data_IF_301554259993
#
_entry.id   IF_301554259993
#
_cell.length_a   1.000
_cell.length_b   1.000
_cell.length_c   1.000
_cell.angle_alpha   90.00
_cell.angle_beta   90.00
_cell.angle_gamma   90.00
#
_symmetry.space_group_name_H-M   'P 1'
#
loop_
_entity.id
_entity.type
_entity.pdbx_description
1 polymer ?
#
# COMPACT_ATOMS: atom_id res chain seq x y z
N UNK A 1 16.65 -3.32 15.35
CA UNK A 1 16.49 -4.57 14.27
C UNK A 1 15.63 -3.91 13.28
N UNK A 2 15.11 -4.27 11.86
CA UNK A 2 14.08 -3.24 11.28
C UNK A 2 13.05 -4.77 11.50
N UNK A 3 12.05 -3.92 11.55
CA UNK A 3 10.59 -4.95 11.43
C UNK A 3 10.44 -5.47 9.42
N UNK A 4 10.14 -6.44 9.72
CA UNK A 4 9.35 -7.06 8.35
C UNK A 4 8.28 -6.41 8.11
N UNK A 5 7.99 -5.97 6.62
CA UNK A 5 7.34 -5.32 6.62
C UNK A 5 5.73 -6.26 6.55
N UNK A 6 5.92 -7.08 6.06
CA UNK A 6 4.78 -7.88 6.50
C UNK A 6 4.76 -8.88 7.37
N UNK A 7 3.42 -8.99 8.33
CA UNK A 7 3.26 -10.20 9.19
C UNK A 7 1.98 -11.28 8.81
N UNK A 8 2.31 -12.46 9.61
CA UNK A 8 2.03 -13.70 9.31
C UNK A 8 0.69 -13.54 10.59
N UNK A 9 -0.21 -14.44 9.79
CA UNK A 9 -1.26 -14.42 10.97
C UNK A 9 -0.86 -15.01 12.08
N UNK A 10 -0.38 -15.79 12.41
CA UNK A 10 0.32 -16.77 13.23
C UNK A 10 0.94 -15.79 14.36
N UNK A 11 2.07 -14.78 13.74
CA UNK A 11 2.57 -13.71 14.52
C UNK A 11 1.63 -12.54 15.64
N UNK A 12 0.55 -11.93 14.26
CA UNK A 12 -0.24 -11.36 14.62
C UNK A 12 -1.06 -11.77 16.11
N UNK A 13 -1.48 -13.02 15.53
CA UNK A 13 -2.26 -13.88 17.22
C UNK A 13 -1.81 -13.35 18.36
N UNK A 14 -0.38 -13.52 18.26
CA UNK A 14 0.65 -13.03 19.77
C UNK A 14 0.55 -11.81 20.08
N UNK A 15 0.26 -10.59 19.65
CA UNK A 15 0.52 -9.54 19.59
C UNK A 15 -0.80 -8.60 19.96
N UNK A 16 -2.09 -9.31 19.02
CA UNK A 16 -3.43 -8.48 18.84
C UNK A 16 -4.20 -7.69 19.92
N UNK A 17 -3.32 -7.84 21.32
CA UNK A 17 -4.46 -7.57 22.76
C UNK A 17 -3.46 -6.58 23.35
N UNK A 18 -2.21 -6.45 22.45
CA UNK A 18 -1.57 -5.68 23.00
C UNK A 18 -1.60 -4.33 22.95
N UNK A 19 -1.72 -3.02 24.30
CA UNK A 19 -1.75 -2.08 24.26
C UNK A 19 -1.74 -1.16 23.24
N UNK A 20 -0.16 -1.34 22.53
CA UNK A 20 0.73 -0.52 22.04
C UNK A 20 0.01 -0.92 20.37
N UNK A 21 -0.56 -1.94 20.16
CA UNK A 21 -1.01 -2.99 18.63
C UNK A 21 -2.14 -2.21 18.26
N UNK A 22 -2.42 -1.55 16.75
CA UNK A 22 -3.61 -1.37 16.55
C UNK A 22 -4.02 -1.45 15.49
N UNK A 23 -5.09 -2.40 15.09
CA UNK A 23 -5.05 -2.88 13.48
C UNK A 23 -6.22 -1.83 12.76
N UNK A 24 -5.67 -2.17 11.67
CA UNK A 24 -7.04 -0.97 10.40
C UNK A 24 -7.49 -1.91 9.73
N UNK A 25 -8.35 -1.96 9.05
CA UNK A 25 -8.98 -2.34 7.88
C UNK A 25 -9.48 -1.10 6.96
N UNK A 26 -8.41 -1.65 5.82
CA UNK A 26 -8.21 -0.50 4.49
C UNK A 26 -8.76 -1.08 3.19
N UNK A 27 -9.79 -1.92 3.34
CA UNK A 27 -10.32 -2.63 2.20
C UNK A 27 -10.99 -1.27 1.29
N UNK A 28 -11.05 -1.57 0.39
CA UNK A 28 -12.22 -0.59 -0.66
C UNK A 28 -12.68 -0.68 -1.34
N UNK A 29 -13.68 0.14 -2.11
CA UNK A 29 -14.49 -0.83 -3.18
C UNK A 29 -16.10 -0.14 -2.49
N UNK A 30 -17.09 -0.13 -3.09
CA UNK A 30 -18.78 0.59 -2.52
C UNK A 30 -19.15 -0.42 -2.13
N UNK A 31 -18.64 -1.60 -1.33
CA UNK A 31 -18.89 -2.25 0.00
C UNK A 31 -18.22 -2.10 1.22
N UNK A 32 -17.07 -1.51 1.16
CA UNK A 32 -16.06 -2.00 1.75
C UNK A 32 -16.42 -2.00 3.15
N UNK A 33 -17.09 -0.75 3.48
CA UNK A 33 -17.32 -0.33 5.01
C UNK A 33 -18.41 -0.85 5.10
N UNK A 34 -19.86 -1.71 4.77
CA UNK A 34 -20.83 -2.45 5.15
C UNK A 34 -20.11 -3.77 5.52
N UNK A 35 -19.01 -4.24 4.31
CA UNK A 35 -18.26 -5.26 4.83
C UNK A 35 -17.54 -5.51 6.15
N UNK A 36 -17.11 -4.38 6.14
CA UNK A 36 -16.73 -4.12 7.68
C UNK A 36 -17.46 -4.39 8.94
N UNK A 37 -18.03 -3.61 8.92
CA UNK A 37 -19.62 -3.71 9.55
C UNK A 37 -20.53 -4.67 9.79
N UNK A 38 -19.90 -6.00 8.90
CA UNK A 38 -20.92 -7.20 8.88
C UNK A 38 -19.71 -8.18 9.96
N UNK A 39 -18.48 -7.82 9.34
CA UNK A 39 -17.30 -9.08 9.69
C UNK A 39 -15.77 -8.80 9.61
N UNK A 40 -14.78 -7.86 10.47
CA UNK A 40 -14.01 -7.69 10.55
C UNK A 40 -13.08 -8.68 11.43
N UNK A 41 -11.90 -8.26 11.59
CA UNK A 41 -10.71 -8.35 12.43
C UNK A 41 -11.12 -8.23 14.04
N UNK A 42 -10.95 -8.69 15.47
CA UNK A 42 -11.29 -8.10 16.36
C UNK A 42 -10.55 -7.01 16.74
N UNK A 43 -11.20 -5.78 17.11
CA UNK A 43 -10.21 -4.67 17.30
C UNK A 43 -9.91 -4.00 16.16
N UNK A 44 -10.11 -4.49 14.98
CA UNK A 44 -9.72 -3.17 14.02
C UNK A 44 -10.47 -2.33 13.80
N UNK A 45 -9.94 -1.21 13.24
CA UNK A 45 -10.86 0.32 12.88
C UNK A 45 -10.85 0.13 11.48
N UNK A 46 -12.25 0.89 10.99
CA UNK A 46 -12.04 1.13 9.83
C UNK A 46 -11.31 2.43 9.22
N UNK A 47 -10.48 2.57 7.49
CA UNK A 47 -10.32 3.50 6.77
C UNK A 47 -10.39 3.74 5.91
N UNK A 48 -11.08 4.66 5.32
CA UNK A 48 -11.65 4.84 4.20
C UNK A 48 -10.29 6.00 2.77
N UNK A 49 -10.24 4.66 2.14
CA UNK A 49 -9.09 5.11 1.10
C UNK A 49 -9.26 6.27 0.61
N UNK A 50 -10.65 6.90 0.26
CA UNK A 50 -11.09 8.20 -0.47
C UNK A 50 -10.79 9.35 0.10
N UNK A 51 -11.22 9.27 1.34
CA UNK A 51 -11.54 10.18 2.50
C UNK A 51 -10.46 10.79 3.64
N UNK A 52 -9.53 9.69 3.25
CA UNK A 52 -8.44 9.97 4.73
C UNK A 52 -7.19 9.78 4.00
N UNK A 53 -7.11 8.58 3.07
CA UNK A 53 -5.65 8.62 2.25
C UNK A 53 -5.64 9.15 0.68
N UNK A 54 -6.27 9.98 0.70
CA UNK A 54 -6.52 10.52 -0.34
C UNK A 54 -6.92 12.16 -0.61
N UNK A 55 -6.44 12.91 -1.89
CA UNK A 55 -7.21 14.32 -1.67
C UNK A 55 -7.97 14.45 -3.04
N UNK A 56 -8.85 13.41 -3.08
CA UNK A 56 -9.58 13.54 -4.30
C UNK A 56 -10.39 15.02 -4.88
N UNK A 57 -10.19 15.37 -6.26
CA UNK A 57 -10.14 16.41 -6.48
C UNK A 57 -11.68 15.97 -7.68
N UNK A 58 -12.64 17.00 -7.92
CA UNK A 58 -13.70 17.24 -8.63
C UNK A 58 -12.84 16.52 -10.20
N UNK A 59 -11.71 17.43 -10.24
CA UNK A 59 -10.94 16.88 -11.62
C UNK A 59 -10.11 16.23 -11.53
N UNK A 60 -10.29 15.08 -12.31
CA UNK A 60 -9.14 14.35 -11.83
C UNK A 60 -7.41 14.17 -12.73
N UNK A 61 -7.78 15.23 -13.54
CA UNK A 61 -6.51 16.07 -14.49
C UNK A 61 -5.76 16.47 -13.87
N UNK A 62 -5.81 16.78 -12.18
CA UNK A 62 -5.62 17.84 -10.55
C UNK A 62 -5.07 16.30 -10.09
N UNK A 63 -3.69 15.85 -10.24
CA UNK A 63 -3.10 14.60 -9.64
C UNK A 63 -3.59 14.11 -9.79
N UNK A 64 -4.42 13.28 -10.47
CA UNK A 64 -5.42 11.77 -10.80
C UNK A 64 -6.42 11.39 -9.24
N UNK A 65 -6.61 10.00 -9.72
CA UNK A 65 -7.80 10.02 -8.71
C UNK A 65 -7.65 9.83 -7.45
N UNK A 66 -6.51 9.41 -7.00
CA UNK A 66 -6.14 9.41 -5.54
C UNK A 66 -4.59 9.85 -5.24
N UNK A 67 -4.85 11.33 -5.23
CA UNK A 67 -3.47 11.99 -4.98
C UNK A 67 -3.02 12.05 -3.27
N UNK A 68 -1.72 12.18 -3.16
CA UNK A 68 -1.75 12.11 -1.94
C UNK A 68 -2.26 13.40 -0.85
N UNK A 69 -2.98 13.39 0.27
CA UNK A 69 -3.11 14.15 1.45
C UNK A 69 -2.29 15.52 1.26
N UNK A 70 -2.56 16.45 1.71
CA UNK A 70 -1.31 17.10 2.26
C UNK A 70 -1.16 16.73 3.60
N UNK A 71 0.44 17.14 3.51
CA UNK A 71 1.27 16.77 4.92
C UNK A 71 0.42 16.81 6.27
N UNK A 72 -0.28 18.02 6.06
CA UNK A 72 -0.69 18.59 7.70
C UNK A 72 -2.32 18.17 7.72
N UNK A 73 -2.74 17.60 6.25
CA UNK A 73 -4.41 16.72 6.32
C UNK A 73 -3.48 15.06 7.27
N UNK A 74 -2.93 14.38 6.65
CA UNK A 74 -2.23 13.50 6.74
C UNK A 74 -2.24 13.61 8.28
N UNK A 75 -1.24 14.42 8.45
CA UNK A 75 -0.96 14.37 10.38
C UNK A 75 -2.39 14.33 10.64
N UNK A 76 -3.18 15.35 10.64
CA UNK A 76 -4.39 15.15 11.34
C UNK A 76 -5.42 13.88 11.53
N UNK A 77 -5.55 13.29 10.23
CA UNK A 77 -5.81 11.53 9.97
C UNK A 77 -4.93 11.30 10.83
N UNK A 78 -4.01 10.83 11.29
CA UNK A 78 -2.98 9.95 11.85
C UNK A 78 -3.74 10.14 13.55
N UNK A 79 -4.05 11.48 13.60
CA UNK A 79 -4.41 11.42 15.26
C UNK A 79 -5.80 11.12 15.16
N UNK A 80 -6.71 11.70 14.66
CA UNK A 80 -8.19 10.91 14.47
C UNK A 80 -7.83 9.45 14.38
N UNK A 81 -7.05 8.66 13.67
CA UNK A 81 -6.99 7.17 13.77
C UNK A 81 -6.42 6.87 15.31
N UNK A 82 -5.78 7.86 16.35
CA UNK A 82 -5.13 7.56 17.23
C UNK A 82 -3.74 6.96 16.99
N UNK A 83 -2.79 6.79 16.11
CA UNK A 83 -1.76 6.38 15.54
C UNK A 83 -0.72 8.00 16.11
N UNK A 84 0.22 6.68 17.11
CA UNK A 84 1.10 7.84 17.80
C UNK A 84 2.61 7.10 17.42
N UNK A 85 3.82 7.79 17.30
CA UNK A 85 5.28 7.12 17.47
C UNK A 85 5.22 5.36 18.07
N UNK A 86 4.60 5.05 19.08
CA UNK A 86 5.04 4.56 19.77
C UNK A 86 4.38 3.04 19.43
N UNK A 87 3.35 3.42 18.36
CA UNK A 87 2.15 2.41 18.25
C UNK A 87 2.90 1.33 17.32
N UNK A 88 2.01 0.28 17.13
CA UNK A 88 2.23 -1.10 16.43
C UNK A 88 1.50 -0.94 15.53
N UNK A 89 1.21 -0.43 13.83
CA UNK A 89 -0.03 -0.60 13.17
C UNK A 89 0.09 -1.69 12.25
N UNK A 90 -0.81 -2.52 12.37
CA UNK A 90 -1.34 -3.77 11.46
C UNK A 90 -2.20 -3.39 10.66
N UNK A 91 -1.96 -2.77 9.00
CA UNK A 91 -2.84 -2.79 8.12
C UNK A 91 -2.94 -4.28 7.22
N UNK A 92 -4.84 -4.55 7.05
CA UNK A 92 -4.94 -5.09 5.89
C UNK A 92 -6.05 -5.15 5.20
N UNK A 93 -6.45 -5.44 4.05
CA UNK A 93 -7.89 -5.57 3.24
C UNK A 93 -8.58 -6.92 2.82
N UNK A 94 -9.36 -6.54 2.22
CA UNK A 94 -10.25 -7.80 1.38
C UNK A 94 -9.61 -8.30 0.20
N UNK A 95 -8.52 -7.92 -0.01
CA UNK A 95 -7.49 -8.05 -1.48
C UNK A 95 -6.10 -8.25 -1.18
N UNK A 96 -5.68 -9.14 -0.19
CA UNK A 96 -4.54 -9.60 -0.38
C UNK A 96 -3.07 -8.59 -0.10
N UNK A 97 -3.63 -7.76 0.67
CA UNK A 97 -2.56 -5.99 0.76
C UNK A 97 -2.36 -5.59 -0.29
N UNK A 98 -3.27 -5.49 -2.23
CA UNK A 98 -3.05 -5.24 -3.31
C UNK A 98 -4.20 -4.22 -3.60
N UNK A 99 -4.69 -3.67 -2.21
CA UNK A 99 -5.16 -2.39 -2.87
C UNK A 99 -4.87 -1.30 -1.60
N UNK A 100 -5.51 -0.72 -0.65
CA UNK A 100 -5.57 0.48 0.49
C UNK A 100 -4.85 0.18 1.52
N UNK A 101 -4.44 -1.30 1.95
CA UNK A 101 -3.31 -1.18 2.70
C UNK A 101 -2.09 -1.31 2.49
N UNK A 102 -1.21 -1.82 1.27
CA UNK A 102 0.13 -1.62 0.63
C UNK A 102 0.13 0.44 0.97
N UNK A 103 -0.96 1.60 0.43
CA UNK A 103 -1.05 2.46 -0.09
C UNK A 103 -0.44 3.46 1.05
N UNK A 104 -1.24 2.46 2.42
CA UNK A 104 -1.55 3.26 4.04
C UNK A 104 0.20 2.65 4.52
N UNK A 105 0.44 1.83 4.30
CA UNK A 105 1.78 1.36 4.69
C UNK A 105 2.51 2.42 4.21
N UNK A 106 2.65 2.39 2.97
CA UNK A 106 3.63 3.27 2.11
C UNK A 106 3.52 4.58 2.64
N UNK A 107 2.29 5.81 3.06
CA UNK A 107 2.25 6.47 3.48
C UNK A 107 3.00 6.58 4.97
N UNK A 108 2.72 5.67 6.00
CA UNK A 108 2.88 5.84 7.06
C UNK A 108 4.71 5.62 7.25
N UNK A 109 5.34 4.49 6.15
CA UNK A 109 6.76 4.88 6.02
C UNK A 109 6.86 5.99 5.70
N UNK A 110 6.62 6.70 4.62
CA UNK A 110 6.80 8.02 4.13
C UNK A 110 7.40 8.84 5.23
N UNK A 111 6.25 9.13 6.11
CA UNK A 111 6.57 9.87 7.55
C UNK A 111 7.10 9.09 8.73
N UNK A 112 8.21 8.29 8.53
CA UNK A 112 8.88 7.48 9.33
C UNK A 112 8.08 6.78 10.33
N UNK A 113 6.76 6.21 10.03
CA UNK A 113 6.53 5.23 11.07
C UNK A 113 7.06 3.99 10.97
N UNK A 114 8.05 3.85 11.76
CA UNK A 114 8.99 2.94 11.92
C UNK A 114 7.77 1.17 11.97
N UNK A 115 7.05 1.45 12.80
CA UNK A 115 6.34 0.39 13.43
C UNK A 115 4.89 -0.03 12.40
N UNK A 116 5.25 -0.34 10.92
CA UNK A 116 3.98 -0.51 10.08
C UNK A 116 4.20 -2.01 9.74
N UNK A 117 3.28 -3.05 9.28
CA UNK A 117 3.02 -4.04 8.57
C UNK A 117 1.59 -4.24 8.05
N UNK A 118 1.81 -4.75 7.24
CA UNK A 118 0.86 -5.61 6.33
C UNK A 118 0.47 -6.83 6.49
N UNK A 119 -0.76 -7.58 7.05
CA UNK A 119 -0.48 -9.04 7.02
C UNK A 119 -1.26 -9.36 5.76
N UNK A 120 -0.20 -10.88 6.28
CA UNK A 120 -0.21 -11.34 4.41
C UNK A 120 -1.38 -12.19 4.54
N UNK A 121 -2.09 -11.79 2.98
CA UNK A 121 -3.30 -12.60 2.15
C UNK A 121 -4.84 -11.87 3.38
N UNK A 122 -4.23 -10.66 3.97
CA UNK A 122 -5.47 -9.84 4.77
C UNK A 122 -6.48 -10.75 5.37
N UNK A 123 -7.78 -10.10 5.42
CA UNK A 123 -9.12 -10.84 5.53
C UNK A 123 -8.95 -11.98 5.23
N UNK A 124 -8.92 -12.73 3.85
CA UNK A 124 -9.02 -13.83 3.66
C UNK A 124 -8.32 -15.13 4.32
N UNK A 125 -6.83 -14.21 4.79
CA UNK A 125 -6.26 -15.59 5.55
C UNK A 125 -6.30 -15.41 7.20
N UNK A 126 -7.17 -14.38 7.25
CA UNK A 126 -7.37 -14.46 9.19
C UNK A 126 -8.27 -15.46 9.39
N UNK A 127 -9.64 -15.26 8.55
CA UNK A 127 -10.34 -16.85 8.65
C UNK A 127 -9.92 -17.94 8.22
N UNK A 128 -9.11 -17.92 7.25
CA UNK A 128 -9.06 -19.51 7.11
C UNK A 128 -8.30 -20.12 8.14
N UNK A 129 -6.86 -19.24 9.17
CA UNK A 129 -6.73 -19.30 10.34
C UNK A 129 -7.35 -19.41 11.45
N UNK A 130 -8.65 -18.76 11.50
CA UNK A 130 -9.66 -18.93 12.56
C UNK A 130 -9.51 -18.10 13.35
N UNK A 131 -8.79 -16.18 13.08
CA UNK A 131 -8.32 -15.64 13.89
C UNK A 131 -9.70 -14.84 14.31
N UNK A 132 -10.03 -14.59 15.77
CA UNK A 132 -11.07 -13.50 16.03
C UNK A 132 -11.47 -12.43 15.14
N UNK A 133 -12.74 -12.35 14.61
CA UNK A 133 -13.41 -11.69 14.22
C UNK A 133 -14.68 -11.11 14.82
N UNK A 134 -15.27 -9.81 14.02
CA UNK A 134 -16.52 -9.53 15.39
C UNK A 134 -16.98 -8.81 14.10
N UNK A 135 -18.17 -7.72 14.93
CA UNK A 135 -18.83 -6.92 13.95
C UNK A 135 -19.60 -5.92 14.91
N UNK A 136 -18.62 -5.27 16.02
CA UNK A 136 -18.41 -4.67 16.65
C UNK A 136 -18.37 -3.66 16.31
N UNK A 137 -18.81 -2.12 16.75
CA UNK A 137 -18.47 -1.03 16.37
C UNK A 137 -17.39 -0.51 17.08
N UNK A 138 -16.15 -0.66 16.22
CA UNK A 138 -14.52 -0.24 17.33
C UNK A 138 -14.45 1.32 17.47
N UNK A 139 -14.36 1.75 18.42
CA UNK A 139 -14.23 3.12 19.14
C UNK A 139 -13.07 3.88 19.07
N UNK A 140 -12.40 4.49 17.63
CA UNK A 140 -10.47 5.32 17.82
C UNK A 140 -10.95 6.36 19.53
N UNK A 141 -9.48 6.09 20.36
CA UNK A 141 -9.89 7.07 21.11
C UNK A 141 -8.41 8.23 20.17
N UNK A 142 -8.84 9.64 19.50
CA UNK A 142 -8.46 10.27 18.70
C UNK A 142 -7.26 11.06 20.01
N UNK A 143 -6.02 11.52 19.11
CA UNK A 143 -5.26 11.83 19.99
C UNK A 143 -5.38 13.33 19.91
N UNK A 144 -5.22 14.78 20.53
CA UNK A 144 -5.27 15.97 20.68
C UNK A 144 -4.38 16.99 19.74
N UNK A 145 -3.52 16.14 19.51
CA UNK A 145 -2.35 16.59 18.75
C UNK A 145 -1.67 16.26 16.93
N UNK A 146 -1.65 16.85 16.57
CA UNK A 146 -1.17 15.74 15.15
C UNK A 146 0.04 15.44 15.41
N UNK A 147 -0.10 14.71 14.38
CA UNK A 147 0.80 13.70 14.43
C UNK A 147 2.08 13.81 13.66
N UNK A 148 3.84 13.86 14.72
CA UNK A 148 5.06 14.73 13.89
C UNK A 148 5.38 14.30 12.83
N UNK A 149 5.03 14.84 12.30
CA UNK A 149 5.28 15.44 10.61
C UNK A 149 5.39 16.81 10.25
N UNK A 150 6.95 16.27 8.95
CA UNK A 150 6.20 17.93 8.48
C UNK A 150 6.49 17.58 6.80
N UNK A 151 6.84 16.54 6.41
CA UNK A 151 6.93 16.34 4.68
C UNK A 151 7.02 14.72 4.70
N UNK A 152 7.02 14.78 3.15
CA UNK A 152 6.90 13.17 2.72
C UNK A 152 8.05 12.94 2.76
N UNK A 153 8.65 11.54 2.99
CA UNK A 153 10.16 11.48 2.78
C UNK A 153 10.53 10.56 2.11
N UNK A 154 9.45 9.54 1.35
CA UNK A 154 9.51 8.96 0.09
C UNK A 154 9.50 9.60 -1.09
N UNK A 155 10.18 9.49 -1.78
CA UNK A 155 9.82 10.33 -3.30
C UNK A 155 9.08 10.36 -4.19
N UNK A 156 8.39 10.87 -4.66
CA UNK A 156 7.36 10.85 -5.92
C UNK A 156 7.92 11.42 -7.23
N UNK A 157 7.62 10.29 -8.57
CA UNK A 157 7.71 11.26 -9.82
C UNK A 157 6.74 12.21 -10.41
N UNK A 158 6.77 12.92 -10.67
CA UNK A 158 5.76 13.92 -11.54
C UNK A 158 5.58 13.25 -13.07
N UNK A 159 4.56 13.43 -13.64
CA UNK A 159 4.68 13.27 -15.44
C UNK A 159 5.48 14.03 -16.23
N UNK A 160 6.00 15.12 -16.03
CA UNK A 160 6.71 15.67 -16.49
C UNK A 160 8.33 15.46 -16.52
N UNK A 161 8.97 14.48 -15.26
CA UNK A 161 9.85 14.14 -15.17
C UNK A 161 10.00 12.57 -16.02
N UNK A 162 8.82 11.51 -15.69
CA UNK A 162 8.69 10.30 -16.29
C UNK A 162 8.82 10.34 -17.83
N UNK A 163 8.52 11.46 -18.65
CA UNK A 163 9.03 12.26 -19.79
C UNK A 163 10.63 12.28 -19.96
N UNK A 164 11.05 13.19 -19.23
CA UNK A 164 12.37 13.03 -19.59
C UNK A 164 13.27 12.05 -19.10
N UNK A 165 13.01 11.01 -18.27
CA UNK A 165 13.75 9.75 -18.26
C UNK A 165 13.52 8.83 -18.93
N UNK A 166 12.20 8.46 -20.09
CA UNK A 166 11.78 7.84 -20.55
C UNK A 166 13.21 7.03 -21.91
N UNK A 167 14.28 8.37 -22.10
CA UNK A 167 14.89 8.06 -23.19
C UNK A 167 16.22 7.92 -22.41
N UNK A 168 16.21 7.47 -21.34
CA UNK A 168 17.70 7.68 -20.81
C UNK A 168 17.58 6.16 -19.98
N UNK A 169 18.51 5.08 -20.54
CA UNK A 169 18.76 3.72 -20.46
C UNK A 169 19.13 3.35 -19.12
N UNK A 170 19.80 4.63 -18.08
CA UNK A 170 19.70 4.02 -16.34
C UNK A 170 18.64 3.92 -15.71
N UNK A 171 17.52 4.47 -16.14
CA UNK A 171 16.23 4.30 -16.09
C UNK A 171 15.10 2.82 -16.03
N UNK A 172 14.30 2.67 -15.39
CA UNK A 172 13.81 1.81 -15.41
C UNK A 172 12.16 2.06 -14.81
N UNK A 173 11.36 2.37 -15.57
CA UNK A 173 10.01 2.25 -15.29
C UNK A 173 9.27 0.70 -15.21
N UNK A 174 8.25 0.57 -14.03
CA UNK A 174 7.69 -0.42 -13.90
C UNK A 174 6.17 -0.24 -13.94
N UNK A 175 5.21 -0.55 -14.98
CA UNK A 175 4.05 -0.34 -14.80
C UNK A 175 3.40 -1.89 -13.96
N UNK A 176 2.50 -1.60 -13.26
CA UNK A 176 2.72 -2.90 -11.90
C UNK A 176 0.71 -3.06 -12.35
N UNK A 177 -0.07 -2.42 -13.18
CA UNK A 177 -0.96 -2.84 -13.65
C UNK A 177 -1.31 -4.36 -14.45
N UNK A 178 -2.38 -4.88 -14.69
CA UNK A 178 -2.93 -5.72 -15.40
C UNK A 178 -2.56 -5.79 -16.73
N UNK A 179 -1.58 -7.17 -17.00
CA UNK A 179 -0.56 -7.05 -18.36
C UNK A 179 -2.21 -6.71 -19.59
N UNK A 180 -2.91 -6.69 -19.48
CA UNK A 180 -4.22 -6.92 -20.33
C UNK A 180 -4.53 -5.08 -20.92
N UNK A 181 -4.66 -4.55 -19.08
CA UNK A 181 -4.60 -2.92 -19.29
C UNK A 181 -3.20 -2.17 -20.30
N UNK A 182 -2.33 -3.04 -19.80
CA UNK A 182 -0.56 -2.56 -20.43
C UNK A 182 -0.74 -2.71 -21.93
N UNK A 183 -0.77 -4.17 -22.49
CA UNK A 183 -1.14 -4.08 -23.56
C UNK A 183 -2.03 -3.21 -24.66
N UNK A 184 -2.85 -2.71 -23.64
CA UNK A 184 -4.04 -2.28 -24.76
C UNK A 184 -5.41 -2.95 -24.84
N UNK A 185 -5.45 -4.22 -24.60
CA UNK A 185 -6.32 -4.96 -24.74
C UNK A 185 -8.11 -4.24 -24.31
N UNK A 186 -7.45 -3.89 -23.00
CA UNK A 186 -9.20 -3.35 -22.08
C UNK A 186 -8.47 -2.27 -21.46
N UNK A 187 -9.46 -1.37 -20.95
CA UNK A 187 -9.03 -0.36 -20.30
C UNK A 187 -10.55 0.24 -19.12
N UNK A 188 -10.78 -0.22 -18.00
CA UNK A 188 -12.06 -0.46 -17.40
C UNK A 188 -12.24 1.08 -16.63
N UNK A 189 -10.89 1.62 -16.61
CA UNK A 189 -10.71 2.54 -15.38
C UNK A 189 -10.67 4.04 -16.24
N UNK A 190 -9.43 4.18 -16.83
CA UNK A 190 -9.20 5.50 -17.03
C UNK A 190 -9.86 5.61 -18.59
N UNK A 191 -8.82 6.54 -19.16
CA UNK A 191 -9.60 7.27 -20.31
C UNK A 191 -9.19 6.12 -21.89
N UNK A 192 -7.79 6.39 -21.43
CA UNK A 192 -6.92 5.85 -22.58
C UNK A 192 -6.46 4.60 -22.34
N UNK A 193 -6.41 3.83 -23.34
CA UNK A 193 -5.72 2.33 -22.88
C UNK A 193 -4.30 2.07 -22.85
N UNK A 194 -3.51 1.35 -22.71
CA UNK A 194 -1.67 1.02 -23.22
C UNK A 194 -1.08 1.65 -22.12
N UNK A 195 0.37 1.79 -22.61
CA UNK A 195 1.65 2.19 -21.17
C UNK A 195 1.65 3.02 -21.59
N UNK A 196 2.71 3.98 -21.17
CA UNK A 196 3.65 4.22 -20.58
C UNK A 196 4.92 4.18 -22.12
N UNK A 197 5.06 4.67 -22.78
CA UNK A 197 6.45 3.99 -24.19
C UNK A 197 7.33 4.45 -23.23
N UNK A 198 8.24 3.03 -23.44
CA UNK A 198 9.32 2.52 -22.59
C UNK A 198 9.15 1.92 -21.03
N UNK A 199 8.03 1.48 -20.56
CA UNK A 199 7.34 0.78 -19.32
C UNK A 199 7.86 0.05 -19.91
N UNK A 200 8.40 -0.85 -18.46
CA UNK A 200 8.22 -2.43 -18.31
C UNK A 200 6.68 -2.59 -17.71
N UNK A 201 6.43 -3.78 -18.02
CA UNK A 201 5.22 -4.72 -17.23
C UNK A 201 5.45 -5.77 -16.47
N UNK A 202 5.59 -5.37 -15.28
CA UNK A 202 5.20 -6.65 -14.06
C UNK A 202 4.01 -6.28 -13.44
N UNK A 203 3.03 -7.34 -13.49
CA UNK A 203 1.52 -7.22 -12.94
C UNK A 203 1.79 -7.15 -11.24
N UNK A 204 1.30 -6.54 -10.48
CA UNK A 204 1.44 -6.51 -8.83
C UNK A 204 0.78 -8.16 -9.01
N UNK A 205 -0.01 -8.65 -9.26
CA UNK A 205 -0.35 -9.73 -8.72
C UNK A 205 0.71 -11.13 -9.07
N UNK A 206 1.46 -10.99 -9.43
CA UNK A 206 3.06 -11.40 -9.47
C UNK A 206 4.20 -11.68 -8.42
N UNK A 207 3.48 -11.04 -7.84
CA UNK A 207 4.46 -10.53 -6.26
C UNK A 207 3.67 -11.96 -5.01
N UNK A 208 2.52 -12.31 -5.89
CA UNK A 208 1.58 -13.34 -4.53
C UNK A 208 1.87 -14.74 -5.71
N UNK A 209 1.63 -15.95 -4.39
CA UNK A 209 1.22 -17.27 -4.56
C UNK A 209 -0.14 -17.79 -5.06
N UNK A 210 -0.60 -18.56 -5.39
CA UNK A 210 -1.79 -19.20 -5.49
C UNK A 210 -2.77 -18.99 -4.09
N UNK A 211 -2.50 -18.88 -3.81
CA UNK A 211 -3.36 -18.99 -2.28
C UNK A 211 -3.28 -16.99 -2.01
N UNK A 212 -2.69 -16.33 -2.56
CA UNK A 212 -3.07 -14.68 -2.66
C UNK A 212 -1.70 -14.53 -1.44
N UNK A 213 -0.94 -15.22 -1.09
CA UNK A 213 0.32 -14.59 -0.07
C UNK A 213 1.47 -13.95 -0.57
N UNK A 214 2.05 -12.90 -0.49
CA UNK A 214 3.55 -12.61 -0.83
C UNK A 214 4.31 -13.91 -0.94
N UNK A 215 4.61 -13.95 -2.10
CA UNK A 215 6.11 -14.89 -2.47
C UNK A 215 7.37 -14.30 -1.28
N UNK A 216 8.05 -15.68 -1.11
CA UNK A 216 9.25 -15.22 0.15
C UNK A 216 10.32 -14.24 -0.44
N UNK A 217 11.03 -13.68 0.79
CA UNK A 217 11.43 -12.53 0.26
C UNK A 217 12.65 -12.99 -0.61
N UNK A 218 13.55 -14.19 -0.83
CA UNK A 218 14.05 -14.49 -1.94
C UNK A 218 13.93 -14.92 -3.40
N UNK A 219 12.65 -14.98 -3.46
CA UNK A 219 11.58 -15.18 -4.41
C UNK A 219 11.87 -13.64 -5.43
N UNK A 220 11.07 -12.86 -4.26
CA UNK A 220 10.90 -11.69 -4.56
C UNK A 220 12.18 -11.11 -5.38
N UNK A 221 13.11 -11.02 -4.32
CA UNK A 221 14.28 -10.73 -4.61
C UNK A 221 15.33 -11.15 -5.78
N UNK A 222 14.95 -12.55 -6.77
CA UNK A 222 15.79 -13.35 -7.71
C UNK A 222 14.44 -12.96 -8.78
N UNK A 223 13.20 -12.56 -8.66
CA UNK A 223 12.23 -11.72 -10.35
C UNK A 223 12.71 -10.40 -9.94
N UNK A 224 12.64 -9.52 -9.03
CA UNK A 224 13.50 -7.98 -9.59
C UNK A 224 14.91 -7.86 -9.72
N UNK A 225 15.79 -8.58 -8.53
CA UNK A 225 17.09 -8.49 -9.32
C UNK A 225 17.73 -8.72 -11.27
N UNK A 226 16.49 -9.68 -11.65
CA UNK A 226 16.59 -9.92 -13.09
C UNK A 226 16.18 -8.84 -13.65
N UNK A 227 15.25 -8.10 -13.37
CA UNK A 227 14.26 -7.06 -13.92
C UNK A 227 15.82 -5.79 -13.64
N UNK A 228 15.99 -5.53 -12.89
CA UNK A 228 16.61 -4.15 -12.05
C UNK A 228 18.15 -4.41 -12.97
N UNK A 229 18.92 -5.53 -12.52
CA UNK A 229 20.13 -5.66 -13.29
C UNK A 229 20.58 -5.16 -12.93
N UNK A 230 21.89 -3.70 -12.94
CA UNK A 230 23.12 -3.35 -12.53
C UNK A 230 22.35 -1.67 -12.55
N UNK A 231 20.94 -1.76 -12.44
CA UNK A 231 20.84 -0.18 -12.18
C UNK A 231 20.24 0.07 -11.43
N UNK A 232 20.88 1.36 -10.62
CA UNK A 232 20.66 2.40 -9.44
C UNK A 232 19.14 1.85 -9.11
N UNK A 233 18.74 1.78 -7.72
CA UNK A 233 17.62 1.96 -7.40
C UNK A 233 16.98 2.91 -7.25
N UNK A 234 17.64 4.30 -6.97
CA UNK A 234 17.00 5.34 -7.00
C UNK A 234 16.49 6.05 -8.73
N UNK A 235 16.96 4.91 -9.28
CA UNK A 235 16.11 4.92 -10.98
C UNK A 235 15.19 4.13 -11.48
N UNK A 236 14.62 3.88 -10.35
CA UNK A 236 13.23 3.18 -10.65
C UNK A 236 12.26 3.75 -10.22
N UNK A 237 11.59 3.78 -11.25
CA UNK A 237 9.87 4.36 -10.87
C UNK A 237 8.95 3.10 -11.14
N UNK A 238 8.29 3.24 -9.91
CA UNK A 238 6.69 2.34 -10.25
C UNK A 238 5.53 3.02 -10.33
N UNK A 239 4.62 2.65 -11.25
CA UNK A 239 3.70 3.14 -11.61
C UNK A 239 2.47 2.09 -11.58
N UNK A 240 1.25 2.83 -11.45
CA UNK A 240 -0.21 2.19 -11.55
C UNK A 240 -0.70 2.99 -12.50
N UNK A 241 -2.45 3.47 -11.81
CA UNK A 241 -3.34 3.82 -12.53
C UNK A 241 -3.54 5.21 -11.58
N UNK A 242 -3.26 5.15 -10.26
CA UNK A 242 -3.63 5.86 -9.47
C UNK A 242 -2.77 6.41 -7.93
N UNK A 243 -1.40 5.64 -8.08
CA UNK A 243 -0.59 5.47 -6.95
C UNK A 243 -1.08 4.26 -5.85
N UNK A 244 -1.41 3.75 -5.80
CA UNK A 244 -2.38 2.81 -4.98
C UNK A 244 -1.78 1.45 -5.10
N UNK A 245 -2.13 0.81 -5.78
CA UNK A 245 -1.20 -0.65 -6.45
C UNK A 245 0.19 -0.70 -6.81
N UNK A 246 0.59 0.24 -7.27
CA UNK A 246 2.18 0.62 -7.09
C UNK A 246 2.70 0.38 -5.97
N UNK A 247 1.88 0.41 -4.51
CA UNK A 247 2.66 0.41 -3.33
C UNK A 247 2.45 -1.09 -2.83
N UNK A 248 1.71 -1.55 -3.71
CA UNK A 248 1.91 -2.92 -3.51
C UNK A 248 3.83 -3.69 -3.65
N UNK A 249 3.77 -3.43 -5.07
CA UNK A 249 5.02 -3.52 -5.14
C UNK A 249 6.18 -2.96 -4.71
N UNK A 250 5.99 -1.93 -4.14
CA UNK A 250 6.76 -1.17 -3.27
C UNK A 250 7.15 -2.05 -2.02
N UNK A 251 5.90 -2.69 -1.04
CA UNK A 251 6.35 -2.97 -0.22
C UNK A 251 6.17 -4.42 -0.30
N UNK A 252 6.10 -5.61 -1.82
CA UNK A 252 7.06 -6.59 -2.00
C UNK A 252 8.62 -6.21 -2.17
N UNK A 253 8.97 -4.86 -2.68
CA UNK A 253 10.39 -4.78 -2.76
C UNK A 253 10.99 -4.52 -1.49
N UNK A 254 10.59 -3.94 -0.22
CA UNK A 254 10.67 -3.59 0.83
C UNK A 254 10.76 -5.00 1.93
N UNK A 255 10.33 -6.06 1.34
CA UNK A 255 10.15 -7.48 1.78
C UNK A 255 10.99 -7.99 1.42
N UNK A 256 11.61 -7.70 0.15
CA UNK A 256 12.86 -8.61 -0.40
C UNK A 256 14.16 -8.00 0.10
N UNK A 257 13.97 -6.78 0.65
CA UNK A 257 15.19 -6.22 1.07
C UNK A 257 15.95 -5.51 0.19
N UNK A 258 14.84 -4.84 -0.82
CA UNK A 258 15.60 -4.34 -2.32
C UNK A 258 14.85 -2.94 -1.98
N UNK A 259 15.72 -1.98 -1.89
CA UNK A 259 15.19 -0.17 -1.61
C UNK A 259 15.57 0.59 -2.13
N UNK A 260 14.25 0.50 -2.70
CA UNK A 260 14.00 1.56 -3.99
C UNK A 260 13.14 2.71 -2.84
N UNK A 261 13.84 3.89 -3.01
CA UNK A 261 13.79 4.61 -2.18
C UNK A 261 11.98 5.42 -2.54
#
# INVERSE_FOLDING_TARGET
MRISPIIEVEELLKIYKSANVMIFDVSNGKNAKTNYETEHIEGAFFVDLNTQLADIKSDFSEGGRHPLPKIETFAKTLAELGISKDKHVIIYDDNNGSNASARFWWMLKSVRHEKVQVLNGGLHQAKKNNFPLNSNMEIVQSLSEPYPMEKWNLPTIEMVEIENILQNPNYLVIDVRDKGRYDGKFEPIDLVAGHIPGAINIPFTENLDQNGLFLKPDELRKKYELVIGKKRTENIAVHCGSGVTACHTLLALDYAEIDIP
#
